data_IF_500539546180
#
_entry.id   IF_500539546180
#
_cell.length_a   1.000
_cell.length_b   1.000
_cell.length_c   1.000
_cell.angle_alpha   90.00
_cell.angle_beta   90.00
_cell.angle_gamma   90.00
#
_symmetry.space_group_name_H-M   'P 1'
#
loop_
_entity.id
_entity.type
_entity.pdbx_description
1 polymer ?
#
# COMPACT_ATOMS: atom_id res chain seq x y z
N UNK A 1 -87.26 -24.21 -5.42
CA UNK A 1 -85.76 -24.24 -4.36
C UNK A 1 -84.98 -22.95 -4.79
N UNK A 2 -85.27 -22.04 -3.97
CA UNK A 2 -84.34 -20.19 -4.28
C UNK A 2 -82.71 -20.56 -4.25
N UNK A 3 -81.83 -20.49 -5.17
CA UNK A 3 -80.62 -20.75 -4.89
C UNK A 3 -80.01 -19.58 -4.53
N UNK A 4 -79.27 -19.62 -2.99
CA UNK A 4 -78.92 -18.02 -2.67
C UNK A 4 -77.42 -17.98 -3.60
N UNK A 5 -77.50 -16.88 -4.62
CA UNK A 5 -75.73 -16.57 -5.17
C UNK A 5 -75.15 -15.80 -3.95
N UNK A 6 -74.06 -16.06 -3.51
CA UNK A 6 -73.18 -15.20 -2.45
C UNK A 6 -72.85 -13.85 -3.62
N UNK A 7 -73.10 -13.17 -3.16
CA UNK A 7 -72.46 -11.43 -4.13
C UNK A 7 -71.01 -11.82 -3.95
N UNK A 8 -70.25 -11.52 -4.82
CA UNK A 8 -68.81 -11.75 -4.90
C UNK A 8 -68.62 -10.07 -4.38
N UNK A 9 -67.31 -10.48 -3.47
CA UNK A 9 -66.86 -9.39 -2.80
C UNK A 9 -66.03 -8.14 -3.36
N UNK A 10 -66.26 -7.48 -4.26
CA UNK A 10 -66.32 -5.82 -5.29
C UNK A 10 -64.86 -5.77 -4.86
N UNK A 11 -65.29 -5.39 -3.58
CA UNK A 11 -64.51 -4.28 -3.06
C UNK A 11 -63.14 -4.58 -2.34
N UNK A 12 -62.76 -5.92 -2.70
CA UNK A 12 -61.13 -6.99 -2.28
C UNK A 12 -60.43 -6.08 -3.55
N UNK A 13 -60.68 -6.73 -4.80
CA UNK A 13 -59.64 -6.34 -5.68
C UNK A 13 -59.47 -5.03 -6.12
N UNK A 14 -60.40 -4.20 -5.47
CA UNK A 14 -60.41 -2.45 -5.85
C UNK A 14 -59.51 -2.16 -4.43
N UNK A 15 -59.72 -2.33 -3.56
CA UNK A 15 -58.81 -2.07 -2.47
C UNK A 15 -57.36 -2.42 -2.85
N UNK A 16 -57.34 -4.08 -3.24
CA UNK A 16 -55.92 -4.44 -3.73
C UNK A 16 -54.99 -3.45 -4.98
N UNK A 17 -56.01 -2.98 -5.65
CA UNK A 17 -54.92 -1.84 -6.80
C UNK A 17 -55.09 -1.25 -6.51
N UNK A 18 -55.52 -0.14 -5.62
CA UNK A 18 -55.25 0.95 -5.06
C UNK A 18 -53.88 0.89 -4.37
N UNK A 19 -53.90 -0.09 -3.26
CA UNK A 19 -52.77 -0.34 -2.88
C UNK A 19 -51.62 -0.23 -3.68
N UNK A 20 -51.83 -1.34 -4.60
CA UNK A 20 -50.82 -1.59 -5.33
C UNK A 20 -50.00 -0.25 -6.33
N UNK A 21 -51.14 0.46 -6.78
CA UNK A 21 -51.02 2.06 -7.37
C UNK A 21 -50.33 3.09 -6.29
N UNK A 22 -50.61 2.70 -5.11
CA UNK A 22 -49.81 3.60 -4.17
C UNK A 22 -48.50 3.10 -3.76
N UNK A 23 -47.94 1.72 -3.67
CA UNK A 23 -47.14 1.73 -3.97
C UNK A 23 -45.82 1.13 -4.62
N UNK A 24 -46.49 1.33 -5.91
CA UNK A 24 -46.34 1.68 -7.56
C UNK A 24 -45.16 3.44 -7.37
N UNK A 25 -46.27 4.14 -6.90
CA UNK A 25 -46.14 5.24 -6.49
C UNK A 25 -44.93 5.83 -5.91
N UNK A 26 -45.01 5.09 -4.53
CA UNK A 26 -44.42 5.04 -3.54
C UNK A 26 -42.25 4.78 -4.03
N UNK A 27 -42.56 3.33 -4.94
CA UNK A 27 -41.01 3.30 -5.10
C UNK A 27 -40.71 4.29 -6.12
N UNK A 28 -41.45 4.25 -7.16
CA UNK A 28 -41.24 5.68 -8.02
C UNK A 28 -40.56 6.60 -8.13
N UNK A 29 -41.26 7.49 -6.61
CA UNK A 29 -40.54 8.67 -5.64
C UNK A 29 -39.22 7.94 -5.24
N UNK A 30 -39.20 7.15 -4.35
CA UNK A 30 -38.17 6.46 -4.00
C UNK A 30 -36.93 6.07 -5.00
N UNK A 31 -37.26 5.80 -6.20
CA UNK A 31 -36.41 5.54 -6.87
C UNK A 31 -35.48 6.99 -7.16
N UNK A 32 -36.35 8.28 -7.35
CA UNK A 32 -35.87 9.49 -7.88
C UNK A 32 -34.86 10.02 -6.48
N UNK A 33 -35.61 9.82 -5.85
CA UNK A 33 -34.84 10.92 -4.52
C UNK A 33 -34.62 9.99 -3.59
N UNK A 34 -34.24 8.62 -3.84
CA UNK A 34 -33.48 7.84 -2.77
C UNK A 34 -31.80 7.93 -3.35
N UNK A 35 -31.23 7.48 -1.94
CA UNK A 35 -30.17 7.58 -1.85
C UNK A 35 -28.89 7.11 -2.89
N UNK A 36 -29.18 6.01 -3.83
CA UNK A 36 -28.92 5.79 -5.61
C UNK A 36 -29.87 6.12 -6.25
N UNK A 37 -30.40 7.14 -6.70
CA UNK A 37 -31.23 7.50 -7.46
C UNK A 37 -30.66 8.37 -8.18
N UNK A 38 -31.12 8.62 -9.83
CA UNK A 38 -29.87 8.79 -10.75
C UNK A 38 -29.25 10.07 -10.50
N UNK A 39 -29.77 10.85 -9.61
CA UNK A 39 -29.06 12.10 -9.65
C UNK A 39 -28.08 12.66 -8.78
N UNK A 40 -28.21 11.49 -7.82
CA UNK A 40 -26.59 11.02 -7.07
C UNK A 40 -25.90 10.34 -7.22
N UNK A 41 -25.93 9.26 -8.26
CA UNK A 41 -25.03 8.58 -9.17
C UNK A 41 -23.69 9.22 -9.28
N UNK A 42 -23.62 10.54 -9.75
CA UNK A 42 -22.42 11.35 -9.94
C UNK A 42 -21.54 11.80 -9.03
N UNK A 43 -22.15 12.24 -7.80
CA UNK A 43 -21.65 12.27 -6.38
C UNK A 43 -21.21 10.97 -5.78
N UNK A 44 -22.18 10.28 -5.74
CA UNK A 44 -20.75 8.41 -5.48
C UNK A 44 -19.92 8.15 -6.15
N UNK A 45 -19.85 8.66 -7.73
CA UNK A 45 -18.54 8.01 -8.51
C UNK A 45 -17.48 9.01 -7.93
N UNK A 46 -18.08 10.70 -7.52
CA UNK A 46 -16.81 11.28 -7.25
C UNK A 46 -16.32 10.74 -5.68
N UNK A 47 -16.91 10.42 -4.80
CA UNK A 47 -16.81 9.94 -3.92
C UNK A 47 -15.73 9.00 -3.98
N UNK A 48 -16.25 7.96 -4.78
CA UNK A 48 -15.80 6.68 -5.54
C UNK A 48 -13.78 7.24 -5.55
N UNK A 49 -14.24 8.04 -6.12
CA UNK A 49 -12.47 8.89 -6.99
C UNK A 49 -11.56 9.23 -6.27
N UNK A 50 -12.50 10.08 -5.18
CA UNK A 50 -11.85 10.59 -3.87
C UNK A 50 -11.04 9.45 -2.88
N UNK A 51 -11.60 8.54 -2.61
CA UNK A 51 -11.90 7.19 -1.51
C UNK A 51 -10.75 7.09 -2.31
N UNK A 52 -10.63 6.36 -3.11
CA UNK A 52 -8.93 5.38 -4.13
C UNK A 52 -8.09 6.28 -4.09
N UNK A 53 -8.16 7.92 -4.40
CA UNK A 53 -7.19 8.73 -4.55
C UNK A 53 -6.68 8.53 -2.92
N UNK A 54 -7.69 8.73 -1.68
CA UNK A 54 -6.93 8.91 -0.55
C UNK A 54 -6.39 7.37 -0.44
N UNK A 55 -7.16 6.57 -0.37
CA UNK A 55 -6.43 5.03 0.09
C UNK A 55 -5.05 4.87 -0.79
N UNK A 56 -4.62 5.58 -2.20
CA UNK A 56 -3.15 5.70 -3.07
C UNK A 56 -2.39 6.34 -2.32
N UNK A 57 -2.83 7.32 -1.70
CA UNK A 57 -1.85 8.60 -1.12
C UNK A 57 -1.27 7.37 0.27
N UNK A 58 -2.36 6.76 1.15
CA UNK A 58 -2.16 6.39 2.08
C UNK A 58 -1.33 5.05 2.44
N UNK A 59 -1.62 4.24 1.04
CA UNK A 59 -0.57 2.93 0.69
C UNK A 59 0.44 3.19 0.27
N UNK A 60 1.10 4.75 -0.50
CA UNK A 60 2.33 4.93 -0.75
C UNK A 60 3.05 5.35 0.59
N UNK A 61 2.31 6.09 1.63
CA UNK A 61 2.89 6.23 3.07
C UNK A 61 3.47 4.91 3.45
N UNK A 62 1.89 4.40 3.97
CA UNK A 62 2.87 2.89 4.18
C UNK A 62 3.96 2.16 3.27
N UNK A 63 4.05 2.09 1.84
CA UNK A 63 5.30 1.51 1.56
C UNK A 63 6.44 2.34 1.81
N UNK A 64 6.68 3.76 2.46
CA UNK A 64 7.42 4.42 2.40
C UNK A 64 8.54 3.89 4.05
N UNK A 65 7.30 4.01 5.09
CA UNK A 65 7.51 3.21 6.03
C UNK A 65 7.85 2.01 6.18
N UNK A 66 7.47 1.01 5.59
CA UNK A 66 7.98 -0.40 5.24
C UNK A 66 9.12 -0.45 5.09
N UNK A 67 9.61 0.65 4.03
CA UNK A 67 10.81 0.57 3.25
C UNK A 67 11.81 1.42 4.47
N UNK A 68 12.18 1.64 5.15
CA UNK A 68 12.45 2.44 6.40
C UNK A 68 12.58 1.31 7.22
N UNK A 69 11.43 0.80 7.74
CA UNK A 69 10.89 -0.16 8.52
C UNK A 69 12.38 -1.68 8.55
N UNK A 70 12.51 -1.92 6.73
CA UNK A 70 13.08 -2.44 6.62
C UNK A 70 14.46 -2.54 6.27
N UNK A 71 14.64 -1.38 6.43
CA UNK A 71 16.18 -1.12 6.68
C UNK A 71 16.57 -1.24 8.21
N UNK A 72 15.55 -1.02 9.12
CA UNK A 72 15.95 -1.22 10.92
C UNK A 72 15.88 -2.94 11.30
N UNK A 73 15.64 -3.80 10.15
CA UNK A 73 15.52 -5.32 10.86
C UNK A 73 16.96 -5.57 11.10
N UNK A 74 17.19 -5.79 12.24
CA UNK A 74 18.67 -6.25 12.65
C UNK A 74 19.09 -7.36 12.64
N UNK A 75 18.11 -8.38 11.58
CA UNK A 75 18.75 -9.49 10.47
C UNK A 75 19.21 -9.10 9.67
N UNK A 76 18.92 -7.83 9.16
CA UNK A 76 19.47 -6.82 7.91
C UNK A 76 20.16 -5.91 8.02
N UNK A 77 19.90 -4.81 9.05
CA UNK A 77 20.37 -3.84 9.51
C UNK A 77 21.80 -3.64 9.31
N UNK A 78 22.67 -3.00 8.26
CA UNK A 78 23.69 -2.32 8.34
C UNK A 78 24.32 -1.98 9.47
N UNK A 79 25.12 -2.50 10.75
CA UNK A 79 25.94 -1.54 11.47
C UNK A 79 26.27 0.12 11.50
N UNK A 80 26.72 0.32 9.98
CA UNK A 80 26.88 1.73 10.44
C UNK A 80 26.06 2.26 10.12
N UNK A 81 24.85 1.96 9.44
CA UNK A 81 23.44 3.04 9.64
C UNK A 81 23.05 2.94 10.93
N UNK A 82 23.45 2.34 12.02
CA UNK A 82 22.94 2.62 12.99
C UNK A 82 23.90 3.66 14.17
N UNK A 83 25.44 3.72 13.44
CA UNK A 83 26.41 4.64 14.21
C UNK A 83 26.43 5.99 13.64
N UNK A 84 26.44 5.88 11.90
CA UNK A 84 25.80 7.22 11.66
C UNK A 84 24.60 7.68 12.08
N UNK A 85 23.62 7.33 12.45
CA UNK A 85 22.24 7.81 12.98
C UNK A 85 22.63 8.77 14.85
N UNK A 86 23.47 7.35 14.86
CA UNK A 86 24.07 8.12 16.60
C UNK A 86 24.57 9.20 16.82
N UNK A 87 25.84 9.05 15.80
CA UNK A 87 26.38 10.65 15.51
C UNK A 87 25.51 11.73 14.98
N UNK A 88 24.40 11.68 14.33
CA UNK A 88 23.53 12.87 14.21
C UNK A 88 22.66 12.89 15.23
N UNK A 89 22.34 12.11 15.90
CA UNK A 89 21.50 12.72 17.15
C UNK A 89 22.32 13.38 17.94
N UNK A 90 23.53 12.81 18.22
CA UNK A 90 24.65 13.60 19.05
C UNK A 90 25.52 14.89 18.76
N UNK A 91 24.74 15.34 17.48
CA UNK A 91 25.06 16.30 16.87
C UNK A 91 26.77 16.22 16.34
N UNK A 92 27.21 15.28 15.88
CA UNK A 92 28.54 14.73 15.77
C UNK A 92 28.50 14.65 14.44
N UNK A 93 27.40 14.22 13.19
CA UNK A 93 27.57 13.83 11.87
C UNK A 93 27.03 15.60 11.33
N UNK A 94 28.31 15.53 10.39
CA UNK A 94 27.99 16.94 9.66
C UNK A 94 27.66 16.09 7.83
N UNK A 95 27.40 17.17 7.23
CA UNK A 95 26.89 16.64 5.86
C UNK A 95 27.74 16.44 4.68
N UNK A 96 29.51 16.74 5.10
CA UNK A 96 30.81 16.48 4.24
C UNK A 96 31.52 15.44 4.45
N UNK A 97 30.79 14.65 5.99
CA UNK A 97 31.24 13.41 6.25
C UNK A 97 31.36 12.33 5.27
N UNK A 98 32.64 11.89 5.22
CA UNK A 98 32.92 10.79 4.32
C UNK A 98 33.69 9.57 4.90
N UNK A 99 32.83 8.51 4.56
CA UNK A 99 33.02 7.34 5.47
C UNK A 99 34.42 6.59 4.25
N UNK A 100 35.69 6.56 4.97
CA UNK A 100 36.51 5.70 4.16
C UNK A 100 37.36 4.19 4.84
N UNK A 101 37.04 3.43 4.00
CA UNK A 101 37.41 1.69 4.19
C UNK A 101 39.16 1.82 4.42
N UNK A 102 39.38 0.97 5.26
CA UNK A 102 40.90 1.13 5.47
C UNK A 102 40.70 -0.53 5.50
N UNK A 103 42.13 -1.06 5.31
CA UNK A 103 42.86 -2.22 4.97
C UNK A 103 42.84 -2.44 6.53
N UNK A 104 42.73 -3.81 7.21
CA UNK A 104 42.72 -4.15 8.84
C UNK A 104 44.29 -4.45 9.18
N UNK A 105 44.98 -4.75 8.27
CA UNK A 105 46.13 -4.64 8.39
C UNK A 105 47.32 -3.19 8.12
N UNK A 106 47.34 -3.25 7.18
CA UNK A 106 48.22 -1.62 7.10
C UNK A 106 47.67 -0.45 7.38
N UNK A 107 46.09 -0.31 7.85
CA UNK A 107 45.32 0.93 8.25
C UNK A 107 45.89 2.33 7.38
N UNK A 108 45.60 1.49 6.21
CA UNK A 108 45.50 2.53 5.47
C UNK A 108 44.45 3.03 4.69
N UNK A 109 44.17 4.10 4.13
CA UNK A 109 42.54 3.98 3.21
C UNK A 109 42.83 3.00 2.00
N UNK A 110 41.56 2.41 1.87
CA UNK A 110 41.48 1.66 0.48
C UNK A 110 41.61 1.80 -0.60
N UNK A 111 42.46 3.22 -1.45
CA UNK A 111 42.41 3.79 -1.91
C UNK A 111 43.04 2.80 -3.27
N UNK A 112 42.55 2.59 -3.91
CA UNK A 112 42.73 2.08 -5.73
C UNK A 112 44.56 0.95 -5.34
N UNK A 113 45.09 1.10 -4.69
CA UNK A 113 46.38 0.54 -4.77
C UNK A 113 46.65 -0.91 -4.83
N UNK A 114 46.25 -1.53 -6.42
CA UNK A 114 46.51 -2.53 -6.81
C UNK A 114 48.47 -2.89 -6.19
N UNK A 115 48.40 -3.75 -5.21
CA UNK A 115 49.97 -4.33 -4.96
C UNK A 115 49.95 -5.08 -5.93
N UNK A 116 50.39 -4.74 -7.57
CA UNK A 116 51.02 -4.91 -8.31
C UNK A 116 51.59 -6.42 -7.52
N UNK A 117 51.58 -7.76 -7.22
CA UNK A 117 51.89 -8.57 -6.86
C UNK A 117 52.71 -9.29 -7.98
N UNK A 118 54.48 -9.27 -8.11
CA UNK A 118 54.74 -9.89 -8.91
C UNK A 118 54.52 -11.39 -9.73
N UNK A 119 54.22 -11.20 -11.07
CA UNK A 119 53.53 -12.69 -11.70
C UNK A 119 53.93 -14.13 -11.43
N UNK A 120 54.96 -14.07 -10.69
CA UNK A 120 55.39 -15.22 -10.23
C UNK A 120 54.50 -15.50 -8.66
N UNK A 121 54.31 -14.38 -7.60
CA UNK A 121 53.73 -14.69 -6.70
C UNK A 121 51.86 -14.69 -6.88
N UNK A 122 51.65 -14.13 -8.09
CA UNK A 122 49.93 -14.51 -8.84
C UNK A 122 49.76 -16.04 -8.78
N UNK A 123 50.69 -16.37 -9.54
CA UNK A 123 50.35 -17.64 -10.13
C UNK A 123 50.84 -18.64 -9.01
N UNK A 124 51.37 -18.77 -7.92
CA UNK A 124 51.60 -19.40 -6.79
C UNK A 124 50.27 -19.18 -6.14
N UNK A 125 49.50 -18.20 -5.90
CA UNK A 125 48.74 -18.19 -5.49
C UNK A 125 46.69 -18.78 -5.89
N UNK A 126 47.64 -18.44 -7.55
CA UNK A 126 46.25 -19.27 -7.90
C UNK A 126 46.55 -20.52 -7.93
N UNK A 127 47.76 -21.20 -8.14
CA UNK A 127 47.78 -22.91 -7.73
C UNK A 127 47.37 -23.31 -6.14
N UNK A 128 47.74 -22.45 -5.56
CA UNK A 128 47.41 -22.44 -4.35
C UNK A 128 46.14 -23.16 -3.86
N UNK A 129 45.09 -22.20 -4.06
CA UNK A 129 43.62 -21.40 -4.14
C UNK A 129 42.93 -22.60 -5.55
N UNK A 130 43.59 -23.35 -6.02
CA UNK A 130 42.87 -24.18 -7.58
C UNK A 130 43.04 -25.62 -6.58
N UNK A 131 43.53 -26.08 -5.93
CA UNK A 131 43.44 -27.43 -4.88
C UNK A 131 42.67 -27.00 -4.17
N UNK A 132 41.65 -26.28 -4.01
CA UNK A 132 40.56 -26.64 -2.80
C UNK A 132 39.57 -26.72 -3.47
#
# INVERSE_FOLDING_TARGET
MPTRLKRPAIWRPLALTVALLGFQGYLGFSAIGGQFGIENKTQILLDIDQLKGKSAALQAEIDVYRHRATLMDTRRLDPDIVTERARALLNMANADDVIVMIDPVSGKPLSGKFEELPADQLTQLLEANSIL
#
